data_IF_532441052954
#
_entry.id   IF_532441052954
#
_cell.length_a   1.000
_cell.length_b   1.000
_cell.length_c   1.000
_cell.angle_alpha   90.00
_cell.angle_beta   90.00
_cell.angle_gamma   90.00
#
_symmetry.space_group_name_H-M   'P 1'
#
loop_
_entity.id
_entity.type
_entity.pdbx_description
1 polymer ?
#
# COMPACT_ATOMS: atom_id res chain seq x y z
N UNK A 1 13.10 27.49 0.65
CA UNK A 1 12.37 28.06 -0.81
C UNK A 1 12.82 26.10 -1.66
N UNK A 2 11.57 25.62 -2.04
CA UNK A 2 10.17 25.62 -1.24
C UNK A 2 9.74 24.26 -1.67
N UNK A 3 9.41 23.53 -0.98
CA UNK A 3 8.76 22.04 -0.48
C UNK A 3 7.83 22.10 0.59
N UNK A 4 7.13 23.20 0.68
CA UNK A 4 5.70 23.27 1.04
C UNK A 4 5.04 21.87 0.38
N UNK A 5 3.83 21.22 0.85
CA UNK A 5 2.61 20.70 0.67
C UNK A 5 3.14 19.62 -0.45
N UNK A 6 3.22 18.16 -0.33
CA UNK A 6 2.21 17.42 -0.77
C UNK A 6 0.98 16.09 0.35
N UNK A 7 0.39 17.22 0.94
CA UNK A 7 -0.85 16.74 0.94
C UNK A 7 -0.80 15.56 1.87
N UNK A 8 -1.29 15.97 3.35
CA UNK A 8 -1.76 15.06 4.43
C UNK A 8 -3.37 15.42 4.06
N UNK A 9 -3.84 14.61 3.05
CA UNK A 9 -5.21 14.66 3.23
C UNK A 9 -5.56 13.55 3.49
N UNK A 10 -6.27 13.60 4.97
CA UNK A 10 -7.08 12.32 5.50
C UNK A 10 -8.59 12.51 4.72
N UNK A 11 -8.05 11.62 3.95
CA UNK A 11 -9.21 11.97 3.14
C UNK A 11 -10.66 10.82 3.51
N UNK A 12 -11.84 11.24 3.17
CA UNK A 12 -13.16 11.33 4.34
C UNK A 12 -13.69 9.33 4.26
N UNK A 13 -14.17 8.96 4.63
CA UNK A 13 -14.81 7.66 4.89
C UNK A 13 -15.34 6.98 3.77
N UNK A 14 -14.94 5.72 3.41
CA UNK A 14 -15.60 4.81 2.82
C UNK A 14 -15.24 4.81 0.63
N UNK A 15 -14.35 5.20 0.56
CA UNK A 15 -14.08 4.85 -0.85
C UNK A 15 -12.54 4.25 -0.62
N UNK A 16 -12.59 3.13 -1.52
CA UNK A 16 -10.82 2.77 -1.45
C UNK A 16 -9.92 3.74 -1.87
N UNK A 17 -9.35 4.79 -1.78
CA UNK A 17 -8.44 5.84 -2.09
C UNK A 17 -7.46 5.09 -3.26
N UNK A 18 -7.88 5.58 -4.28
CA UNK A 18 -7.27 4.63 -5.60
C UNK A 18 -5.64 5.79 -5.40
N UNK A 19 -4.57 4.80 -5.53
CA UNK A 19 -2.70 5.72 -5.38
C UNK A 19 -2.70 6.74 -6.33
N UNK A 20 -1.95 7.66 -6.18
CA UNK A 20 -1.57 8.45 -7.46
C UNK A 20 -0.08 7.34 -7.93
N UNK A 21 0.08 7.71 -9.11
CA UNK A 21 1.16 6.64 -9.93
C UNK A 21 2.38 6.89 -8.40
N UNK A 22 2.69 8.31 -8.14
CA UNK A 22 3.80 8.52 -7.44
C UNK A 22 3.95 7.77 -6.25
N UNK A 23 2.69 7.46 -5.62
CA UNK A 23 2.49 6.56 -4.36
C UNK A 23 2.42 5.28 -4.33
N UNK A 24 2.04 4.78 -5.14
CA UNK A 24 2.17 3.43 -5.69
C UNK A 24 3.67 3.32 -6.27
N UNK A 25 4.44 4.06 -6.96
CA UNK A 25 5.78 4.07 -6.98
C UNK A 25 6.74 3.71 -5.76
N UNK A 26 6.60 4.99 -4.93
CA UNK A 26 7.36 4.93 -3.50
C UNK A 26 7.38 3.37 -2.75
N UNK A 27 5.85 3.20 -2.69
CA UNK A 27 5.31 1.84 -1.80
C UNK A 27 5.88 0.57 -2.46
N UNK A 28 6.21 0.33 -3.76
CA UNK A 28 6.80 -0.36 -5.05
C UNK A 28 8.52 -0.18 -4.51
N UNK A 29 9.26 0.77 -4.74
CA UNK A 29 10.36 0.97 -4.08
C UNK A 29 10.52 0.49 -2.77
N UNK A 30 9.99 0.96 -1.93
CA UNK A 30 9.69 1.13 -0.05
C UNK A 30 9.90 -0.73 0.04
N UNK A 31 9.33 -1.24 -0.61
CA UNK A 31 8.59 -2.48 -0.43
C UNK A 31 10.15 -3.46 -1.43
N UNK A 32 10.53 -3.15 -2.72
CA UNK A 32 11.56 -3.82 -3.18
C UNK A 32 12.90 -3.76 -2.33
N UNK A 33 12.93 -2.41 -1.35
CA UNK A 33 14.41 -2.35 -0.47
C UNK A 33 14.09 -3.08 0.41
N UNK A 34 12.71 -2.98 1.63
CA UNK A 34 12.27 -3.97 2.55
C UNK A 34 12.25 -5.47 2.44
N UNK A 35 11.97 -6.20 0.97
CA UNK A 35 11.64 -7.22 0.43
C UNK A 35 13.10 -8.54 1.33
N UNK A 36 12.90 -8.47 2.53
CA UNK A 36 13.99 -9.26 2.80
C UNK A 36 13.14 -10.06 3.71
N UNK A 37 13.05 -11.74 4.14
CA UNK A 37 12.08 -12.54 4.72
C UNK A 37 11.26 -13.51 3.72
N UNK A 38 11.39 -13.57 2.28
CA UNK A 38 11.12 -14.75 1.73
C UNK A 38 9.84 -14.36 1.40
N UNK A 39 8.59 -15.13 0.60
CA UNK A 39 7.86 -14.80 -0.23
C UNK A 39 6.76 -14.44 1.16
N UNK A 40 6.56 -15.13 2.33
CA UNK A 40 5.87 -14.86 3.11
C UNK A 40 5.97 -13.63 4.10
N UNK A 41 7.12 -13.27 4.20
CA UNK A 41 7.75 -11.97 4.40
C UNK A 41 7.11 -10.41 3.22
N UNK A 42 7.15 -10.99 2.18
CA UNK A 42 6.54 -10.14 1.53
C UNK A 42 5.04 -9.86 1.57
N UNK A 43 4.46 -11.13 1.42
CA UNK A 43 2.81 -11.33 1.65
C UNK A 43 2.25 -10.39 2.46
N UNK A 44 3.07 -10.37 3.71
CA UNK A 44 2.96 -9.78 5.44
C UNK A 44 3.24 -8.36 5.16
N UNK A 45 4.30 -7.74 4.56
CA UNK A 45 4.10 -6.33 3.94
C UNK A 45 3.90 -5.90 3.41
N UNK A 46 2.97 -6.41 2.20
CA UNK A 46 2.04 -5.82 1.13
C UNK A 46 0.68 -5.94 1.88
N UNK A 47 0.84 -6.84 2.87
CA UNK A 47 -1.17 -6.38 3.55
C UNK A 47 -0.85 -5.60 4.39
N UNK A 48 0.28 -5.15 5.16
CA UNK A 48 0.68 -4.00 6.14
C UNK A 48 -0.13 -2.77 5.25
N UNK A 49 0.88 -2.87 4.83
CA UNK A 49 0.88 -1.64 3.78
C UNK A 49 -0.44 -1.00 3.24
N UNK A 50 -1.04 -2.28 2.32
CA UNK A 50 -1.88 -2.05 1.37
C UNK A 50 -3.56 -2.47 2.28
N UNK A 51 -3.81 -2.72 3.27
CA UNK A 51 -4.76 -3.12 4.18
C UNK A 51 -4.97 -2.41 4.88
N UNK A 52 -3.94 -2.86 6.13
CA UNK A 52 -3.88 -1.78 7.53
C UNK A 52 -2.96 0.00 7.32
N UNK A 53 -2.10 0.10 6.71
CA UNK A 53 -1.79 1.57 6.50
C UNK A 53 -2.42 1.90 5.81
N UNK A 54 -2.58 1.66 4.51
CA UNK A 54 -2.91 2.56 3.50
C UNK A 54 -4.38 2.61 2.85
N UNK A 55 -5.32 1.20 3.52
CA UNK A 55 -6.38 0.51 2.85
C UNK A 55 -6.85 1.03 1.33
N UNK A 56 -5.90 0.82 0.64
CA UNK A 56 -6.13 0.88 -0.76
C UNK A 56 -7.23 -0.47 -1.03
N UNK A 57 -6.99 -1.84 -0.34
CA UNK A 57 -7.40 -2.93 -0.64
C UNK A 57 -7.48 -3.42 0.38
N UNK A 58 -9.42 -3.91 -0.08
CA UNK A 58 -9.46 -4.54 1.59
C UNK A 58 -9.30 -5.85 1.57
N UNK A 59 -9.70 -6.40 3.36
CA UNK A 59 -9.01 -7.71 3.19
C UNK A 59 -9.43 -8.37 2.59
N UNK A 60 -10.68 -9.02 2.19
CA UNK A 60 -11.02 -9.89 1.10
C UNK A 60 -10.90 -9.55 -0.02
N UNK A 61 -10.44 -8.44 -0.41
CA UNK A 61 -9.82 -8.65 -2.00
C UNK A 61 -8.36 -8.81 -1.70
N UNK A 62 -7.29 -8.23 -1.02
CA UNK A 62 -6.27 -8.90 -0.72
C UNK A 62 -6.16 -10.21 -0.66
N UNK A 63 -6.99 -11.23 0.34
CA UNK A 63 -7.48 -12.22 0.48
C UNK A 63 -7.86 -13.12 -1.31
N UNK A 64 -8.49 -12.59 -1.68
CA UNK A 64 -8.75 -13.53 -3.18
C UNK A 64 -7.68 -13.33 -4.19
N UNK A 65 -6.82 -12.45 -4.24
CA UNK A 65 -5.46 -12.03 -4.87
C UNK A 65 -4.89 -13.42 -4.30
N UNK A 66 -4.81 -13.74 -2.87
CA UNK A 66 -3.58 -14.60 -2.75
C UNK A 66 -4.02 -16.16 -2.94
N UNK A 67 -5.54 -15.85 -3.08
CA UNK A 67 -6.11 -17.57 -3.35
C UNK A 67 -5.74 -17.55 -4.56
N UNK A 68 -6.08 -16.47 -5.38
CA UNK A 68 -5.61 -16.74 -7.12
C UNK A 68 -4.07 -16.60 -7.31
N UNK A 69 -3.41 -16.65 -6.46
CA UNK A 69 -2.13 -17.14 -6.65
C UNK A 69 -1.11 -19.16 -6.72
#
# INVERSE_FOLDING_TARGET
>A
MTVLAKDSVAQPADVPAVPTFSEATRLWAKIGLLSFGGPAGQIALMHKELVEERRWIGEERFLHALNYC
#
